data_IF_922856355988
#
_entry.id   IF_922856355988
#
_cell.length_a   1.000
_cell.length_b   1.000
_cell.length_c   1.000
_cell.angle_alpha   90.00
_cell.angle_beta   90.00
_cell.angle_gamma   90.00
#
_symmetry.space_group_name_H-M   'P 1'
#
loop_
_entity.id
_entity.type
_entity.pdbx_description
1 polymer ?
#
# COMPACT_ATOMS: atom_id res chain seq x y z
N UNK A 1 12.14 0.10 0.46
CA UNK A 1 12.35 0.94 2.23
C UNK A 1 10.59 0.71 2.60
N UNK A 2 10.33 0.32 3.95
CA UNK A 2 8.91 -0.15 4.35
C UNK A 2 9.19 0.40 5.73
N UNK A 3 7.73 1.50 5.63
CA UNK A 3 7.12 2.09 6.38
C UNK A 3 6.07 1.32 7.83
N UNK A 4 6.00 1.53 8.73
CA UNK A 4 4.61 0.33 8.99
C UNK A 4 4.04 2.09 9.92
N UNK A 5 2.60 1.89 9.73
CA UNK A 5 1.88 3.39 10.05
C UNK A 5 0.88 2.22 10.91
N UNK A 6 0.89 2.55 12.58
CA UNK A 6 0.19 2.60 13.68
C UNK A 6 -1.32 3.83 13.04
N UNK A 7 -2.31 3.85 12.99
CA UNK A 7 -3.29 4.85 13.01
C UNK A 7 -3.87 4.91 14.23
N UNK A 8 -3.86 5.65 15.15
CA UNK A 8 -4.43 5.99 15.88
C UNK A 8 -4.87 4.70 17.23
N UNK A 9 -3.41 4.46 17.45
CA UNK A 9 -3.24 2.47 18.23
C UNK A 9 -3.92 3.10 19.93
N UNK A 10 -4.62 2.19 20.55
CA UNK A 10 -5.50 2.52 21.99
C UNK A 10 -4.46 1.42 22.63
N UNK A 11 -3.78 0.54 22.64
CA UNK A 11 -3.31 -0.25 23.39
C UNK A 11 -1.89 0.00 23.52
N UNK A 12 -0.83 0.27 24.67
CA UNK A 12 0.41 -0.08 25.01
C UNK A 12 1.47 -1.08 24.18
N UNK A 13 0.56 -2.05 25.00
CA UNK A 13 0.99 -3.62 24.43
C UNK A 13 1.27 -3.76 23.19
N UNK A 14 0.13 -3.33 22.55
CA UNK A 14 0.05 -3.62 20.44
C UNK A 14 1.35 -2.33 19.85
N UNK A 15 1.35 -1.42 20.59
CA UNK A 15 2.62 -0.10 20.29
C UNK A 15 4.10 -1.38 20.30
N UNK A 16 3.47 -1.55 21.69
CA UNK A 16 5.14 -1.83 21.89
C UNK A 16 5.54 -3.19 21.39
N UNK A 17 4.55 -4.45 21.22
CA UNK A 17 4.72 -5.66 20.41
C UNK A 17 5.13 -5.06 19.05
N UNK A 18 4.23 -4.58 18.50
CA UNK A 18 4.74 -3.84 16.70
C UNK A 18 5.98 -3.25 16.90
N UNK A 19 6.50 -2.70 17.73
CA UNK A 19 8.20 -1.97 18.00
C UNK A 19 9.18 -2.94 17.84
N UNK A 20 8.87 -4.65 18.88
CA UNK A 20 9.84 -5.29 18.85
C UNK A 20 9.77 -6.08 17.41
N UNK A 21 8.58 -6.56 16.61
CA UNK A 21 7.97 -6.83 15.42
C UNK A 21 9.02 -6.05 14.52
N UNK A 22 9.21 -4.58 14.40
CA UNK A 22 9.83 -3.90 13.42
C UNK A 22 11.03 -3.75 13.31
N UNK A 23 11.96 -4.46 14.80
CA UNK A 23 13.06 -4.81 15.09
C UNK A 23 13.14 -5.79 14.38
N UNK A 24 12.63 -7.12 13.96
CA UNK A 24 12.53 -8.65 14.27
C UNK A 24 12.80 -8.79 12.37
N UNK A 25 11.48 -8.00 11.61
CA UNK A 25 11.86 -7.67 10.36
C UNK A 25 12.77 -6.11 9.56
N UNK A 26 13.69 -5.96 10.76
CA UNK A 26 14.41 -5.01 9.92
C UNK A 26 13.26 -3.34 9.42
N UNK A 27 12.28 -3.24 9.90
CA UNK A 27 11.12 -2.19 9.00
C UNK A 27 12.24 -1.01 9.65
N UNK A 28 12.05 -0.26 8.64
CA UNK A 28 12.92 1.56 8.13
C UNK A 28 12.19 2.20 9.12
N UNK A 29 11.14 2.57 8.87
CA UNK A 29 10.29 3.19 9.72
C UNK A 29 9.11 3.22 10.14
N UNK A 30 9.06 3.53 11.97
CA UNK A 30 7.68 3.30 11.97
C UNK A 30 6.75 4.53 12.86
N UNK A 31 5.85 4.45 12.25
CA UNK A 31 5.25 6.00 12.43
C UNK A 31 3.79 5.84 12.92
N UNK A 32 3.08 6.95 13.95
CA UNK A 32 2.47 6.74 14.36
C UNK A 32 1.42 7.81 14.73
N UNK A 33 0.65 7.75 13.99
CA UNK A 33 -0.66 8.56 14.19
C UNK A 33 -1.51 8.59 15.01
N UNK A 34 -1.37 10.33 15.81
CA UNK A 34 -2.17 10.86 16.83
C UNK A 34 -2.68 9.21 17.64
N UNK A 35 -1.58 8.96 19.12
CA UNK A 35 -1.98 7.36 19.60
C UNK A 35 -2.91 8.10 21.00
N UNK A 36 -3.98 6.94 21.23
CA UNK A 36 -4.37 6.94 22.46
C UNK A 36 -3.98 6.38 23.10
N UNK A 37 -3.14 5.81 23.62
CA UNK A 37 -2.04 4.99 24.44
C UNK A 37 -0.83 5.86 24.78
N UNK A 38 -0.36 5.38 25.83
CA UNK A 38 0.75 6.24 26.36
C UNK A 38 2.12 5.36 25.68
N UNK A 39 2.63 5.72 24.88
CA UNK A 39 3.85 5.66 23.84
C UNK A 39 5.26 5.25 24.88
N UNK A 40 5.22 6.31 26.25
CA UNK A 40 6.29 5.99 27.41
C UNK A 40 6.19 4.74 27.80
N UNK A 41 5.33 3.96 28.19
CA UNK A 41 4.76 2.67 28.71
C UNK A 41 4.83 1.27 27.50
N UNK A 42 4.46 1.87 26.71
CA UNK A 42 5.01 1.01 25.29
C UNK A 42 5.79 0.10 25.07
N UNK A 43 7.04 1.08 25.77
CA UNK A 43 8.26 0.54 25.87
C UNK A 43 8.62 -0.97 26.68
N UNK A 44 7.15 -0.86 27.76
CA UNK A 44 7.85 -2.04 28.66
C UNK A 44 7.50 -3.64 27.83
N UNK A 45 6.59 -3.03 27.19
CA UNK A 45 6.32 -4.60 26.08
C UNK A 45 6.91 -4.75 24.88
N UNK A 46 8.24 -3.84 24.35
CA UNK A 46 8.56 -3.71 23.23
C UNK A 46 10.21 -4.68 23.73
N UNK A 47 10.49 -4.84 24.44
CA UNK A 47 12.07 -5.76 24.76
C UNK A 47 12.83 -4.90 23.84
N UNK A 48 13.80 -5.59 23.01
CA UNK A 48 14.74 -4.99 22.68
C UNK A 48 14.30 -3.74 21.34
N UNK A 49 13.14 -3.72 20.96
CA UNK A 49 12.21 -3.15 19.99
C UNK A 49 12.40 -1.38 20.70
N UNK A 50 12.34 -1.48 21.47
CA UNK A 50 12.87 0.24 22.20
C UNK A 50 13.25 1.05 21.67
N UNK A 51 14.83 1.50 21.12
CA UNK A 51 15.26 1.70 20.16
C UNK A 51 13.87 2.07 18.77
N UNK A 52 13.61 1.13 18.46
CA UNK A 52 12.02 1.89 17.42
C UNK A 52 11.40 2.54 18.01
N UNK A 53 10.89 2.32 18.62
CA UNK A 53 9.91 3.98 19.66
C UNK A 53 10.88 5.00 19.85
N UNK A 54 11.91 5.05 19.92
CA UNK A 54 12.40 5.99 20.66
C UNK A 54 13.43 7.39 19.34
N UNK A 55 12.89 6.11 17.69
CA UNK A 55 13.02 6.58 16.37
C UNK A 55 11.51 6.74 15.89
N UNK A 56 10.72 6.29 16.69
CA UNK A 56 9.28 6.63 16.35
C UNK A 56 9.28 7.68 15.71
N UNK A 57 8.00 8.08 14.35
CA UNK A 57 7.80 9.46 13.78
C UNK A 57 6.36 9.71 14.63
N UNK A 58 5.72 10.49 15.32
CA UNK A 58 4.11 10.78 15.90
C UNK A 58 4.11 11.97 14.83
N UNK A 59 3.21 11.37 14.86
CA UNK A 59 2.56 13.00 13.68
C UNK A 59 0.57 13.25 14.13
N UNK A 60 0.14 14.11 13.86
CA UNK A 60 -1.16 14.69 14.30
C UNK A 60 -2.16 13.68 13.34
N UNK A 61 -1.68 13.82 11.98
CA UNK A 61 -2.33 13.87 10.80
C UNK A 61 -2.37 12.58 9.64
N UNK A 62 -2.97 11.47 9.42
CA UNK A 62 -3.03 10.06 8.64
C UNK A 62 -2.08 10.39 7.36
N UNK A 63 -2.04 11.81 6.94
CA UNK A 63 -1.88 12.19 5.44
C UNK A 63 -0.29 12.77 5.59
N UNK A 64 0.50 12.87 6.76
CA UNK A 64 2.06 13.07 6.99
C UNK A 64 2.29 12.02 6.84
N UNK A 65 1.66 11.03 8.01
CA UNK A 65 2.24 9.94 7.75
C UNK A 65 2.63 9.14 6.53
N UNK A 66 2.02 9.64 5.43
CA UNK A 66 1.80 9.11 3.78
C UNK A 66 3.03 9.63 3.29
N UNK A 67 3.34 11.23 3.98
CA UNK A 67 3.82 11.75 2.57
C UNK A 67 5.57 10.76 2.61
N UNK A 68 5.91 10.93 1.20
CA UNK A 68 7.51 10.45 0.58
C UNK A 68 7.21 9.14 0.43
N UNK A 69 6.23 8.50 0.54
CA UNK A 69 6.42 7.12 0.23
C UNK A 69 5.78 6.94 -1.60
N UNK A 70 5.92 5.70 -2.44
CA UNK A 70 5.79 5.46 -3.43
C UNK A 70 4.28 4.51 -3.32
N UNK A 71 4.38 3.90 -2.56
CA UNK A 71 3.07 2.70 -2.68
C UNK A 71 2.19 2.41 -1.02
N UNK A 72 1.15 3.14 -0.76
CA UNK A 72 0.22 2.90 0.26
C UNK A 72 -0.14 1.88 0.23
N UNK A 73 -0.48 0.65 1.48
CA UNK A 73 -1.39 0.07 1.62
C UNK A 73 -2.11 -0.22 2.82
N UNK A 74 -3.16 -0.08 3.16
CA UNK A 74 -3.89 -0.30 4.19
C UNK A 74 -4.47 -1.76 4.05
N UNK A 75 -4.31 -2.18 5.69
CA UNK A 75 -4.84 -3.38 6.04
C UNK A 75 -6.25 -3.49 6.62
N UNK A 76 -6.97 -4.49 6.73
CA UNK A 76 -8.58 -4.47 7.41
C UNK A 76 -8.86 -6.39 6.57
N UNK A 77 -9.78 -6.73 8.29
CA UNK A 77 -10.39 -7.93 8.26
C UNK A 77 -11.41 -7.97 7.50
N UNK A 78 -12.17 -6.67 6.74
CA UNK A 78 -13.35 -6.68 5.82
C UNK A 78 -13.02 -6.44 4.75
N UNK A 79 -13.03 -7.59 3.68
CA UNK A 79 -12.23 -7.37 2.59
C UNK A 79 -13.34 -8.20 1.26
N UNK A 80 -12.96 -7.83 0.28
CA UNK A 80 -13.82 -8.48 -0.91
C UNK A 80 -15.24 -8.27 -0.93
N UNK A 81 -15.86 -7.27 -0.60
CA UNK A 81 -17.07 -6.79 -0.20
C UNK A 81 -17.48 -6.96 -1.94
N UNK A 82 -18.95 -7.28 -2.24
CA UNK A 82 -19.39 -7.44 -3.55
C UNK A 82 -19.74 -6.11 -3.92
N UNK A 83 -19.23 -5.82 -4.83
CA UNK A 83 -19.77 -3.92 -5.45
C UNK A 83 -18.64 -2.86 -4.60
N UNK A 84 -18.05 -3.70 -3.81
CA UNK A 84 -17.16 -2.36 -3.36
C UNK A 84 -15.45 -2.40 -3.77
N UNK A 85 -15.45 -2.17 -4.84
CA UNK A 85 -13.50 -2.35 -5.89
C UNK A 85 -12.60 -1.36 -4.53
N UNK A 86 -13.09 -0.91 -3.92
CA UNK A 86 -12.45 0.01 -3.08
C UNK A 86 -11.56 -0.85 -1.94
N UNK A 87 -12.66 -2.22 -1.42
CA UNK A 87 -12.39 -3.15 -0.51
C UNK A 87 -11.44 -4.48 -1.60
N UNK A 88 -11.41 -4.87 -2.47
CA UNK A 88 -10.71 -5.66 -3.39
C UNK A 88 -9.64 -5.61 -2.75
N UNK A 89 -8.78 -6.63 -2.20
CA UNK A 89 -7.45 -7.00 -1.74
C UNK A 89 -6.46 -7.48 -2.44
N UNK A 90 -5.58 -7.40 -2.21
CA UNK A 90 -4.37 -7.90 -2.61
C UNK A 90 -4.22 -9.03 -0.76
N UNK A 91 -3.13 -10.07 -0.81
CA UNK A 91 -2.98 -11.09 -0.04
C UNK A 91 -1.12 -10.54 0.37
N UNK A 92 -1.12 -11.21 1.65
CA UNK A 92 0.27 -10.82 2.40
C UNK A 92 1.43 -11.35 1.31
N UNK A 93 1.20 -12.49 0.74
CA UNK A 93 2.27 -12.99 -0.06
C UNK A 93 2.42 -12.59 -1.46
N UNK A 94 1.00 -11.33 -1.90
CA UNK A 94 1.35 -10.72 -3.21
C UNK A 94 2.12 -9.59 -2.73
N UNK A 95 2.66 -9.14 -1.93
CA UNK A 95 3.45 -7.85 -0.90
C UNK A 95 4.88 -7.59 -1.83
N UNK A 96 5.54 -8.85 -2.02
CA UNK A 96 6.88 -8.58 -2.38
C UNK A 96 6.68 -7.99 -3.84
N UNK A 97 6.26 -9.15 -4.85
CA UNK A 97 5.60 -7.90 -5.96
C UNK A 97 5.26 -7.10 -6.98
N UNK A 98 4.86 -6.44 -5.62
CA UNK A 98 4.04 -4.99 -5.24
C UNK A 98 5.18 -4.07 -4.95
N UNK A 99 5.72 -4.74 -3.53
CA UNK A 99 6.80 -3.93 -3.13
C UNK A 99 7.95 -3.38 -4.01
N UNK A 100 8.19 -3.86 -4.68
CA UNK A 100 9.97 -3.90 -5.00
C UNK A 100 10.75 -3.13 -4.79
N UNK A 101 11.33 -2.12 -5.27
CA UNK A 101 12.53 -1.12 -4.98
C UNK A 101 11.72 0.18 -4.16
N UNK A 102 10.32 0.50 -4.20
CA UNK A 102 9.62 1.52 -3.65
C UNK A 102 9.11 1.46 -2.06
N UNK A 103 9.10 3.14 -1.68
CA UNK A 103 8.95 3.18 -0.52
C UNK A 103 7.78 2.57 -0.11
N UNK A 104 7.18 1.88 0.43
CA UNK A 104 6.40 1.23 1.18
C UNK A 104 5.43 1.64 2.54
N UNK A 105 4.38 2.51 2.54
CA UNK A 105 3.59 2.67 4.13
C UNK A 105 2.71 1.41 4.10
N UNK A 106 3.14 0.40 4.97
CA UNK A 106 1.56 -0.64 5.56
C UNK A 106 1.31 -0.04 6.73
N UNK A 107 -0.53 0.07 6.00
CA UNK A 107 -1.20 1.03 7.22
C UNK A 107 -1.91 -0.18 8.08
N UNK A 108 -1.99 0.50 9.15
CA UNK A 108 -2.78 -0.49 10.42
C UNK A 108 -3.57 0.25 11.24
N UNK A 109 -4.84 0.17 11.28
CA UNK A 109 -5.46 0.74 11.90
C UNK A 109 -6.34 0.59 13.58
N UNK A 110 -6.81 1.18 13.81
CA UNK A 110 -7.00 0.95 15.39
C UNK A 110 -7.83 -0.25 15.88
N UNK A 111 -7.54 -0.65 17.30
CA UNK A 111 -8.08 -2.14 17.30
C UNK A 111 -9.75 -2.16 16.95
N UNK A 112 -10.21 -1.55 17.87
CA UNK A 112 -12.05 -1.25 17.99
C UNK A 112 -12.54 -1.10 16.49
N UNK A 113 -12.00 -0.24 15.72
CA UNK A 113 -12.67 -0.35 14.50
C UNK A 113 -12.10 -0.05 13.08
N UNK A 114 -10.95 -0.30 13.53
CA UNK A 114 -9.63 -0.34 12.24
C UNK A 114 -9.51 0.49 11.39
N UNK A 115 -9.55 0.88 10.02
CA UNK A 115 -9.80 1.81 9.31
C UNK A 115 -10.82 2.56 8.87
N UNK A 116 -11.01 4.10 9.00
CA UNK A 116 -12.08 4.43 8.27
C UNK A 116 -12.12 4.24 6.77
N UNK A 117 -13.08 4.30 5.99
CA UNK A 117 -13.60 4.27 4.52
C UNK A 117 -12.07 5.43 4.21
N UNK A 118 -12.47 6.48 4.64
CA UNK A 118 -11.74 7.78 3.66
C UNK A 118 -10.28 7.61 3.74
N UNK A 119 -10.00 7.02 4.82
CA UNK A 119 -8.28 6.32 4.84
C UNK A 119 -7.85 5.48 4.42
N UNK A 120 -8.77 4.20 4.08
CA UNK A 120 -8.58 3.49 2.85
C UNK A 120 -8.77 3.96 1.56
N UNK A 121 -9.63 4.74 1.26
CA UNK A 121 -9.27 5.35 0.04
C UNK A 121 -8.24 6.46 -0.03
N UNK A 122 -7.13 6.34 0.65
CA UNK A 122 -5.96 7.10 0.18
C UNK A 122 -5.12 6.41 -0.22
N UNK A 123 -4.77 4.89 0.22
CA UNK A 123 -4.29 3.68 -0.40
C UNK A 123 -4.73 3.48 -1.44
N UNK A 124 -3.11 2.83 -2.28
CA UNK A 124 -3.18 2.30 -3.65
C UNK A 124 -4.12 0.77 -3.64
N UNK A 125 -4.04 -0.08 -2.32
CA UNK A 125 -4.41 -1.32 -2.23
C UNK A 125 -4.57 -1.55 -0.65
N UNK A 126 -6.05 -2.57 -0.83
CA UNK A 126 -6.01 -3.13 0.43
C UNK A 126 -5.33 -4.19 0.60
N UNK A 127 -4.96 -4.28 1.65
CA UNK A 127 -4.21 -5.81 2.19
C UNK A 127 -5.45 -6.70 3.33
N UNK A 128 -5.42 -8.11 2.92
CA UNK A 128 -6.29 -8.87 3.84
C UNK A 128 -5.99 -10.11 4.12
N UNK A 129 -5.55 -10.32 5.37
CA UNK A 129 -4.65 -11.42 6.10
C UNK A 129 -5.79 -12.58 6.00
N UNK A 130 -6.07 -13.75 5.30
CA UNK A 130 -6.86 -14.50 5.41
C UNK A 130 -6.86 -15.37 6.86
N UNK A 131 -8.02 -15.30 7.39
CA UNK A 131 -8.25 -15.69 8.45
C UNK A 131 -9.55 -16.93 8.71
N UNK A 132 -10.09 -16.91 9.62
CA UNK A 132 -11.18 -18.16 10.05
C UNK A 132 -12.65 -17.10 9.26
N UNK A 133 -13.35 -17.55 8.95
CA UNK A 133 -14.87 -17.17 8.14
C UNK A 133 -15.62 -16.51 9.40
N UNK A 134 -15.36 -17.16 10.93
CA UNK A 134 -16.20 -16.86 12.15
C UNK A 134 -15.70 -15.94 12.54
N UNK A 135 -14.50 -15.31 12.91
CA UNK A 135 -13.57 -14.89 13.52
C UNK A 135 -12.21 -14.17 12.81
N UNK A 136 -12.33 -13.07 11.74
CA UNK A 136 -11.39 -12.84 10.82
C UNK A 136 -10.25 -11.47 11.57
N UNK A 137 -11.11 -11.44 12.62
CA UNK A 137 -10.31 -10.10 13.36
C UNK A 137 -9.26 -10.30 13.81
N UNK A 138 -7.73 -9.73 13.97
CA UNK A 138 -6.72 -10.58 14.37
C UNK A 138 -6.48 -9.07 14.60
N UNK A 139 -5.27 -9.56 16.11
CA UNK A 139 -5.07 -8.54 17.29
C UNK A 139 -3.94 -7.67 15.86
N UNK A 140 -3.88 -6.37 16.28
CA UNK A 140 -2.79 -5.30 15.89
C UNK A 140 -1.62 -6.07 15.29
N UNK A 141 -0.57 -6.32 16.63
CA UNK A 141 0.18 -6.41 16.38
C UNK A 141 0.67 -7.93 15.97
N UNK A 142 -0.53 -9.01 15.71
CA UNK A 142 -0.61 -10.11 14.90
C UNK A 142 -0.73 -9.64 13.58
N UNK A 143 -1.41 -9.01 13.64
CA UNK A 143 -1.57 -8.67 11.62
C UNK A 143 -0.41 -8.03 11.03
N UNK A 144 0.17 -7.23 12.03
CA UNK A 144 1.54 -6.58 11.88
C UNK A 144 2.92 -7.30 11.74
N UNK A 145 2.86 -8.37 12.25
CA UNK A 145 3.64 -9.07 12.35
C UNK A 145 3.66 -10.55 11.30
N UNK A 146 2.17 -10.79 11.03
CA UNK A 146 1.97 -11.78 9.26
C UNK A 146 2.51 -10.86 8.49
N UNK A 147 2.43 -9.66 8.24
CA UNK A 147 2.63 -9.19 6.57
C UNK A 147 4.10 -8.80 7.19
N UNK A 148 4.75 -8.90 8.23
CA UNK A 148 5.97 -8.17 8.05
C UNK A 148 6.82 -9.52 7.60
N UNK A 149 6.78 -10.85 8.19
CA UNK A 149 6.51 -12.28 8.05
C UNK A 149 7.00 -12.58 6.76
N UNK A 150 5.62 -11.85 5.89
CA UNK A 150 5.86 -12.21 4.43
C UNK A 150 6.51 -11.69 3.89
N UNK A 151 7.08 -10.06 3.85
CA UNK A 151 8.05 -9.56 3.38
C UNK A 151 9.25 -9.83 3.71
N UNK A 152 9.51 -10.64 4.60
CA UNK A 152 10.87 -10.97 5.17
C UNK A 152 11.70 -12.15 4.51
N UNK A 153 10.42 -13.22 4.69
CA UNK A 153 10.52 -14.67 4.45
C UNK A 153 11.62 -14.70 2.84
N UNK A 154 11.16 -13.87 2.10
CA UNK A 154 11.51 -13.96 0.88
C UNK A 154 13.05 -12.83 0.14
N UNK A 155 13.18 -12.65 1.32
CA UNK A 155 13.97 -10.85 0.96
C UNK A 155 15.27 -11.06 0.04
N UNK A 156 15.90 -12.25 0.30
CA UNK A 156 16.74 -12.46 -0.99
C UNK A 156 16.67 -12.40 -2.62
N UNK A 157 15.13 -12.38 -2.41
CA UNK A 157 14.69 -12.30 -4.00
C UNK A 157 13.89 -11.34 -4.02
N UNK A 158 14.30 -9.97 -3.89
CA UNK A 158 13.10 -8.92 -3.46
C UNK A 158 13.39 -8.04 -4.83
N UNK A 159 13.89 -8.56 -6.07
CA UNK A 159 13.97 -7.98 -7.57
C UNK A 159 12.77 -8.10 -8.07
N UNK A 160 12.01 -6.92 -7.79
CA UNK A 160 10.68 -6.58 -8.53
C UNK A 160 11.32 -6.95 -10.29
N UNK A 161 10.23 -7.53 -10.77
CA UNK A 161 10.63 -7.54 -12.15
C UNK A 161 10.32 -6.37 -13.77
N UNK A 162 9.61 -5.89 -12.52
CA UNK A 162 8.75 -4.36 -13.16
C UNK A 162 9.44 -2.87 -12.59
N UNK A 163 10.50 -2.14 -13.12
CA UNK A 163 10.49 -1.09 -12.83
C UNK A 163 9.30 -0.04 -12.01
N UNK A 164 9.74 1.07 -11.03
CA UNK A 164 8.71 1.83 -10.09
C UNK A 164 8.24 2.53 -11.68
N UNK A 165 9.25 3.18 -12.60
CA UNK A 165 8.72 4.22 -13.34
C UNK A 165 7.46 3.67 -14.33
N UNK A 166 8.01 2.25 -14.74
CA UNK A 166 6.73 1.42 -15.43
C UNK A 166 5.34 1.71 -14.73
N UNK A 167 5.40 1.06 -13.47
CA UNK A 167 4.02 1.39 -12.81
C UNK A 167 3.73 2.68 -12.59
N UNK A 168 4.47 3.71 -11.83
CA UNK A 168 4.36 5.28 -12.28
C UNK A 168 3.27 5.35 -13.50
N UNK A 169 4.14 4.94 -14.86
CA UNK A 169 3.54 5.65 -16.28
C UNK A 169 1.94 4.87 -16.25
N UNK A 170 2.06 3.21 -15.91
CA UNK A 170 0.65 2.88 -15.64
C UNK A 170 -0.72 3.51 -14.84
N UNK A 171 0.21 4.08 -13.23
CA UNK A 171 -0.81 4.56 -13.03
C UNK A 171 -1.19 6.10 -13.38
N UNK A 172 -0.60 6.99 -14.31
CA UNK A 172 -0.62 8.16 -14.76
C UNK A 172 -1.30 8.07 -15.83
N UNK A 173 -1.03 7.41 -16.74
CA UNK A 173 -1.91 7.14 -18.28
C UNK A 173 -3.12 6.27 -17.76
N UNK A 174 -3.29 5.34 -16.93
CA UNK A 174 -4.96 4.94 -16.00
C UNK A 174 -5.68 6.04 -15.77
N UNK A 175 -5.35 7.00 -14.86
CA UNK A 175 -5.52 8.01 -14.33
C UNK A 175 -6.39 8.83 -15.10
N UNK A 176 -5.39 9.15 -15.86
CA UNK A 176 -5.45 10.63 -17.43
C UNK A 176 -6.87 9.78 -18.42
N UNK A 177 -6.94 8.81 -18.56
CA UNK A 177 -7.86 7.63 -19.68
C UNK A 177 -9.21 7.78 -18.76
N UNK A 178 -9.18 7.80 -17.13
CA UNK A 178 -10.62 7.57 -16.76
C UNK A 178 -11.05 9.18 -16.29
N UNK A 179 -10.02 9.89 -15.75
CA UNK A 179 -10.94 11.57 -16.29
C UNK A 179 -10.59 12.14 -17.46
N UNK A 180 -10.26 11.85 -18.67
CA UNK A 180 -10.95 11.76 -20.40
C UNK A 180 -12.31 11.35 -20.43
N UNK A 181 -12.78 10.18 -19.81
CA UNK A 181 -14.50 9.55 -19.78
C UNK A 181 -15.41 10.44 -18.75
N UNK A 182 -14.84 11.13 -17.98
CA UNK A 182 -15.45 12.02 -17.14
C UNK A 182 -15.60 11.49 -15.77
N UNK A 183 -14.86 10.54 -15.30
CA UNK A 183 -14.38 10.33 -14.19
C UNK A 183 -13.37 10.49 -13.34
N UNK A 184 -13.48 11.72 -12.40
CA UNK A 184 -12.65 12.81 -12.01
C UNK A 184 -12.44 12.22 -10.44
N UNK A 185 -13.00 11.42 -10.07
CA UNK A 185 -13.12 10.85 -8.87
C UNK A 185 -11.79 10.27 -8.43
N UNK A 186 -10.66 10.55 -7.46
CA UNK A 186 -9.50 9.84 -7.25
C UNK A 186 -9.83 8.43 -7.27
N UNK A 187 -10.47 8.49 -6.64
CA UNK A 187 -10.83 6.94 -6.34
C UNK A 187 -12.28 5.88 -7.29
N UNK A 188 -12.28 6.54 -8.10
CA UNK A 188 -13.05 6.20 -9.10
C UNK A 188 -13.29 4.43 -8.85
N UNK A 189 -14.21 3.37 -9.20
CA UNK A 189 -14.34 2.08 -9.66
C UNK A 189 -13.36 1.91 -10.88
N UNK A 190 -13.72 2.90 -11.45
CA UNK A 190 -12.87 2.12 -13.14
C UNK A 190 -11.66 2.79 -13.41
N UNK A 191 -10.75 3.67 -12.69
CA UNK A 191 -9.41 4.11 -12.66
C UNK A 191 -8.86 3.09 -11.48
N UNK A 192 -9.60 2.85 -9.98
CA UNK A 192 -8.82 1.50 -9.65
C UNK A 192 -8.69 0.09 -10.09
N UNK A 193 -10.17 -0.17 -10.67
CA UNK A 193 -10.30 -1.54 -11.66
C UNK A 193 -9.17 -1.53 -12.73
N UNK A 194 -8.77 -0.08 -13.41
CA UNK A 194 -7.62 -0.52 -14.58
C UNK A 194 -6.28 -0.67 -13.99
N UNK A 195 -5.92 0.51 -12.69
CA UNK A 195 -4.69 0.97 -12.59
C UNK A 195 -4.29 -0.53 -11.53
N UNK A 196 -5.32 -1.32 -10.82
CA UNK A 196 -4.91 -2.62 -10.03
C UNK A 196 -4.73 -3.43 -10.69
N UNK A 197 -5.50 -3.95 -12.34
CA UNK A 197 -5.76 -4.66 -12.45
C UNK A 197 -4.19 -4.80 -13.49
N UNK A 198 -4.12 -3.82 -14.62
CA UNK A 198 -2.86 -3.67 -14.94
C UNK A 198 -1.19 -3.79 -13.93
N UNK A 199 -1.40 -3.00 -12.90
CA UNK A 199 -0.43 -3.32 -11.72
C UNK A 199 0.54 -4.65 -11.33
N UNK A 200 -1.00 -5.46 -11.17
CA UNK A 200 -0.75 -6.95 -10.93
C UNK A 200 -0.65 -7.77 -12.02
N UNK A 201 -0.86 -7.43 -13.30
CA UNK A 201 -1.31 -8.46 -14.44
C UNK A 201 0.15 -8.27 -15.05
N UNK A 202 0.74 -6.87 -14.65
CA UNK A 202 2.37 -6.92 -15.63
C UNK A 202 3.40 -7.92 -14.76
N UNK A 203 3.69 -8.96 -15.46
CA UNK A 203 5.08 -9.79 -14.83
C UNK A 203 6.26 -9.49 -15.12
N UNK A 204 6.59 -8.88 -16.26
CA UNK A 204 7.91 -7.90 -16.39
C UNK A 204 8.01 -6.71 -17.03
N UNK A 205 9.37 -6.27 -16.90
CA UNK A 205 9.48 -4.91 -17.48
C UNK A 205 9.26 -4.90 -19.02
N UNK A 206 9.03 -5.98 -20.07
CA UNK A 206 8.73 -6.00 -20.99
C UNK A 206 7.08 -5.86 -21.18
N UNK A 207 6.74 -6.53 -20.87
CA UNK A 207 5.03 -6.02 -20.72
C UNK A 207 4.46 -5.34 -19.87
N UNK A 208 5.45 -4.57 -18.98
CA UNK A 208 4.90 -3.23 -18.45
C UNK A 208 4.89 -2.42 -19.44
N UNK A 209 6.32 -2.20 -20.18
CA UNK A 209 6.44 -1.30 -21.43
C UNK A 209 5.50 -1.42 -22.42
N UNK A 210 4.65 -2.52 -22.47
CA UNK A 210 4.07 -2.52 -23.67
C UNK A 210 3.00 -2.13 -23.34
N UNK A 211 1.95 -2.36 -21.92
CA UNK A 211 1.20 -1.71 -21.73
C UNK A 211 1.49 -0.16 -21.69
N UNK A 212 2.14 0.48 -21.26
CA UNK A 212 2.63 1.81 -21.10
C UNK A 212 2.32 2.30 -22.78
N UNK A 213 2.76 1.38 -23.39
CA UNK A 213 2.83 2.15 -24.59
C UNK A 213 1.67 1.71 -25.46
N UNK A 214 0.42 0.86 -24.91
CA UNK A 214 -0.85 1.04 -25.36
C UNK A 214 -1.04 2.36 -24.94
N UNK A 215 -1.46 2.59 -23.36
CA UNK A 215 -2.11 2.93 -22.64
C UNK A 215 -1.86 4.80 -23.41
N UNK A 216 -0.51 5.07 -23.29
CA UNK A 216 0.11 6.32 -24.36
C UNK A 216 -0.97 6.62 -25.34
N UNK A 217 -0.85 5.41 -26.68
CA UNK A 217 -1.22 5.45 -27.70
C UNK A 217 -3.06 5.63 -27.73
N UNK A 218 -3.65 5.22 -26.73
CA UNK A 218 -4.79 5.28 -26.43
C UNK A 218 -5.07 6.81 -26.28
N UNK A 219 -4.27 7.29 -25.39
CA UNK A 219 -4.25 8.89 -24.61
C UNK A 219 -4.28 9.90 -25.55
N UNK A 220 -3.01 9.70 -26.79
CA UNK A 220 -2.93 10.52 -27.86
C UNK A 220 -4.21 10.17 -28.89
N UNK A 221 -4.61 9.61 -29.24
CA UNK A 221 -5.65 8.92 -30.10
C UNK A 221 -7.02 9.44 -29.54
N UNK A 222 -6.97 9.53 -28.20
CA UNK A 222 -8.67 10.34 -27.73
C UNK A 222 -8.15 11.39 -27.72
N UNK A 223 -7.42 12.26 -27.31
CA UNK A 223 -6.72 14.00 -27.46
C UNK A 223 -6.62 14.36 -28.83
N UNK A 224 -6.25 13.56 -29.69
CA UNK A 224 -5.44 14.69 -30.71
C UNK A 224 -6.19 14.00 -32.00
N UNK A 225 -7.28 13.13 -32.12
CA UNK A 225 -7.56 12.29 -33.13
C UNK A 225 -6.67 11.31 -34.01
N UNK A 226 -7.22 10.89 -35.30
CA UNK A 226 -6.60 10.35 -36.25
C UNK A 226 -5.29 11.07 -36.86
N UNK A 227 -4.95 12.26 -36.19
CA UNK A 227 -3.62 13.03 -36.57
C UNK A 227 -2.79 12.12 -36.52
N UNK A 228 -1.95 11.40 -37.49
CA UNK A 228 -1.15 10.79 -37.17
C UNK A 228 0.22 11.32 -36.90
N UNK A 229 0.34 11.10 -35.73
CA UNK A 229 1.67 11.44 -34.38
C UNK A 229 2.50 10.26 -35.10
N UNK A 230 3.23 10.55 -36.31
CA UNK A 230 4.62 10.38 -36.02
C UNK A 230 5.54 10.33 -35.08
N UNK A 231 5.45 9.90 -34.18
CA UNK A 231 6.04 10.31 -32.69
C UNK A 231 7.34 8.99 -33.60
N UNK A 232 8.30 9.90 -33.96
CA UNK A 232 9.99 9.06 -33.79
C UNK A 232 9.81 8.14 -32.67
N UNK A 233 10.12 6.91 -33.02
CA UNK A 233 10.92 6.43 -32.24
C UNK A 233 11.83 6.73 -31.76
N UNK A 234 12.07 7.33 -30.11
CA UNK A 234 12.99 7.59 -29.30
C UNK A 234 12.56 6.59 -28.10
N UNK A 235 13.30 5.41 -27.89
CA UNK A 235 13.75 4.58 -26.72
C UNK A 235 12.44 4.65 -25.64
#
# INVERSE_FOLDING_TARGET
>A
MIRVVLVEPEGEYNVGFVARLCKNFEVDELYIVNPRCDIGKAKEFSSRGREVLDKAVIVRSYDEALKGVDLKISTSSIADVKGDILRKSIRPWELKDLAGDRKVALVFGRESVGLTREEIEKTDFLLHIPASDKYPVLNLSHAVGIVLYELWKDRAERKSNVSTETIELIDKYSRILANIIGDYSRNSPMYLALKRSLIKGVSDEEEGRTVVRLLRKLYTRIVYGNKDVETKNDF
#
